data_IF_911202729426
#
_entry.id   IF_911202729426
#
_cell.length_a   1.000
_cell.length_b   1.000
_cell.length_c   1.000
_cell.angle_alpha   90.00
_cell.angle_beta   90.00
_cell.angle_gamma   90.00
#
_symmetry.space_group_name_H-M   'P 1'
#
loop_
_entity.id
_entity.type
_entity.pdbx_description
1 polymer ?
#
# COMPACT_ATOMS: atom_id res chain seq x y z
N UNK A 1 5.10 -13.30 8.24
CA UNK A 1 5.01 -12.90 9.62
C UNK A 1 3.44 -12.34 10.25
N UNK A 2 3.06 -12.48 11.44
CA UNK A 2 1.45 -12.24 11.76
C UNK A 2 1.72 -10.37 12.08
N UNK A 3 0.86 -9.74 10.98
CA UNK A 3 0.93 -8.91 11.04
C UNK A 3 -0.43 -7.91 12.38
N UNK A 4 -0.66 -7.27 12.95
CA UNK A 4 -2.10 -6.78 13.28
C UNK A 4 -2.67 -5.74 12.53
N UNK A 5 -4.23 -5.73 12.63
CA UNK A 5 -4.46 -4.15 11.58
C UNK A 5 -5.45 -3.34 12.72
N UNK A 6 -5.22 -2.27 12.77
CA UNK A 6 -6.45 -1.30 13.54
C UNK A 6 -7.50 -0.96 12.34
N UNK A 7 -8.32 -1.34 11.91
CA UNK A 7 -9.17 -0.49 11.27
C UNK A 7 -9.97 0.90 11.77
N UNK A 8 -9.31 1.80 11.10
CA UNK A 8 -10.20 2.94 11.10
C UNK A 8 -11.67 3.60 10.46
N UNK A 9 -12.35 4.41 11.27
CA UNK A 9 -13.31 4.97 10.56
C UNK A 9 -12.68 6.51 9.86
N UNK A 10 -12.55 6.75 8.81
CA UNK A 10 -11.74 7.64 8.31
C UNK A 10 -13.06 8.75 8.48
N UNK A 11 -12.49 9.99 9.24
CA UNK A 11 -12.60 11.64 9.38
C UNK A 11 -12.78 12.44 8.27
N UNK A 12 -12.11 12.12 6.94
CA UNK A 12 -11.91 12.60 5.65
C UNK A 12 -11.92 11.75 4.22
N UNK A 13 -12.06 12.32 3.32
CA UNK A 13 -11.29 11.99 2.20
C UNK A 13 -9.79 11.37 2.32
N UNK A 14 -9.56 10.65 1.71
CA UNK A 14 -7.63 10.05 1.75
C UNK A 14 -7.33 11.16 0.71
N UNK A 15 -6.39 12.14 1.74
CA UNK A 15 -5.73 13.00 1.07
C UNK A 15 -4.34 12.02 0.60
N UNK A 16 -4.31 12.03 -0.74
CA UNK A 16 -3.36 11.58 -1.85
C UNK A 16 -2.12 12.68 -1.98
N UNK A 17 -2.56 13.85 -1.31
CA UNK A 17 -1.33 14.97 -1.72
C UNK A 17 -0.71 15.33 -0.50
N UNK A 18 -1.46 14.90 0.43
CA UNK A 18 -0.68 15.14 2.00
C UNK A 18 0.45 14.47 2.68
N UNK A 19 1.21 13.98 1.62
CA UNK A 19 2.49 13.59 1.80
C UNK A 19 4.17 14.34 2.64
N UNK A 20 3.98 15.88 2.16
CA UNK A 20 4.35 17.16 2.83
C UNK A 20 3.72 16.99 4.19
N UNK A 21 2.35 16.70 4.47
CA UNK A 21 1.73 16.73 5.60
C UNK A 21 2.25 15.73 6.76
N UNK A 22 2.09 14.76 6.37
CA UNK A 22 2.87 13.25 6.88
C UNK A 22 4.17 13.44 7.43
N UNK A 23 5.12 13.95 6.41
CA UNK A 23 6.60 14.10 7.04
C UNK A 23 6.69 15.37 8.20
N UNK A 24 5.97 16.79 7.80
CA UNK A 24 5.98 17.58 9.07
C UNK A 24 5.08 17.12 9.97
N UNK A 25 4.05 16.68 10.28
CA UNK A 25 3.32 16.10 11.34
C UNK A 25 3.98 15.33 11.56
N UNK A 26 5.23 14.04 11.31
CA UNK A 26 5.95 13.18 11.91
C UNK A 26 6.85 13.91 12.10
N UNK A 27 7.67 14.80 11.59
CA UNK A 27 8.78 15.84 12.12
C UNK A 27 8.61 16.66 13.46
N UNK A 28 7.62 17.28 13.24
CA UNK A 28 6.91 18.21 14.23
C UNK A 28 6.94 17.32 15.75
N UNK A 29 6.33 15.67 15.50
CA UNK A 29 6.09 14.96 16.89
C UNK A 29 7.30 15.14 17.24
N UNK A 30 8.15 14.29 16.63
CA UNK A 30 9.63 13.67 16.82
C UNK A 30 10.23 14.78 17.30
N UNK A 31 10.33 16.17 17.24
CA UNK A 31 10.96 18.06 17.41
C UNK A 31 10.40 17.87 18.88
N UNK A 32 9.38 18.23 18.92
CA UNK A 32 8.72 18.30 20.42
C UNK A 32 8.70 17.84 21.30
N UNK A 33 9.28 16.34 20.73
CA UNK A 33 9.28 15.19 22.16
C UNK A 33 11.53 15.36 22.44
N UNK A 34 11.86 16.10 21.88
CA UNK A 34 13.30 16.22 21.91
C UNK A 34 14.18 14.94 21.32
N UNK A 35 13.62 14.68 20.49
CA UNK A 35 14.42 13.13 19.89
C UNK A 35 15.56 13.97 18.58
N UNK A 36 15.43 14.90 18.17
CA UNK A 36 16.51 15.58 17.39
C UNK A 36 16.33 15.07 15.51
N UNK A 37 15.11 13.90 15.73
CA UNK A 37 15.40 13.07 14.45
C UNK A 37 14.21 13.79 13.30
N UNK A 38 14.76 13.89 11.87
CA UNK A 38 13.92 14.25 11.28
C UNK A 38 13.57 13.33 10.08
N UNK A 39 11.96 13.15 9.94
CA UNK A 39 11.41 12.13 8.90
C UNK A 39 12.53 12.26 7.59
N UNK A 40 12.78 11.28 6.70
CA UNK A 40 12.82 11.55 5.40
C UNK A 40 12.13 10.98 4.23
N UNK A 41 11.05 12.02 3.61
CA UNK A 41 10.39 10.98 2.42
C UNK A 41 11.41 10.22 2.03
N UNK A 42 10.64 9.17 1.07
CA UNK A 42 11.30 8.45 0.17
C UNK A 42 9.81 8.03 -0.46
N UNK A 43 9.83 8.70 -1.96
CA UNK A 43 8.56 8.27 -3.22
C UNK A 43 9.47 7.24 -3.87
N UNK A 44 8.72 6.16 -4.35
CA UNK A 44 8.40 4.84 -5.06
C UNK A 44 7.48 4.77 -5.30
N UNK A 45 7.97 3.99 -6.18
CA UNK A 45 6.24 4.18 -8.28
C UNK A 45 5.09 3.23 -6.47
N UNK A 46 4.15 4.43 -6.59
CA UNK A 46 3.15 3.61 -5.82
C UNK A 46 2.97 3.40 -4.22
N UNK A 47 3.95 3.95 -3.61
CA UNK A 47 4.33 3.92 -2.27
C UNK A 47 4.78 4.98 -1.91
N UNK A 48 4.64 5.57 -1.16
CA UNK A 48 5.98 6.65 -0.22
C UNK A 48 5.96 6.39 1.52
N UNK A 49 7.27 6.27 1.46
CA UNK A 49 7.99 5.84 2.53
C UNK A 49 8.17 7.26 3.40
N UNK A 50 7.93 7.34 4.55
CA UNK A 50 8.53 7.83 5.41
C UNK A 50 9.15 7.79 6.99
N UNK A 51 11.09 7.79 6.54
CA UNK A 51 12.05 7.18 7.14
C UNK A 51 11.98 7.98 8.70
N UNK A 52 11.85 7.42 9.76
CA UNK A 52 11.87 8.24 10.87
C UNK A 52 13.20 7.99 11.72
N UNK A 53 13.85 9.08 11.10
CA UNK A 53 15.64 9.37 11.46
C UNK A 53 16.46 8.75 10.77
N UNK A 54 17.85 9.43 11.01
CA UNK A 54 18.81 8.72 10.02
C UNK A 54 19.09 6.96 10.35
N UNK A 55 19.10 6.69 11.97
CA UNK A 55 19.06 5.30 12.06
C UNK A 55 17.78 4.27 12.42
N UNK A 56 16.84 5.01 11.55
CA UNK A 56 15.59 4.19 11.82
C UNK A 56 14.72 3.54 13.15
N UNK A 57 14.25 4.24 13.89
CA UNK A 57 12.93 3.95 14.63
C UNK A 57 11.73 2.96 14.20
N UNK A 58 12.02 3.05 12.95
CA UNK A 58 10.85 2.38 12.32
C UNK A 58 10.70 2.85 10.51
N UNK A 59 10.06 2.31 10.12
CA UNK A 59 9.57 2.61 8.50
C UNK A 59 8.00 2.58 8.34
N UNK A 60 7.13 4.10 8.03
CA UNK A 60 6.33 4.65 7.95
C UNK A 60 5.70 4.28 6.41
N UNK A 61 5.40 3.23 5.97
CA UNK A 61 4.58 3.05 4.44
C UNK A 61 3.40 3.54 3.75
N UNK A 62 2.73 4.74 3.20
CA UNK A 62 1.83 5.12 2.96
C UNK A 62 1.24 4.43 1.39
N UNK A 63 0.47 3.24 2.00
CA UNK A 63 0.05 2.58 0.17
C UNK A 63 -1.88 3.15 -0.02
N UNK A 64 -1.62 4.25 -0.82
CA UNK A 64 -2.71 4.80 -1.65
C UNK A 64 -3.64 4.14 -1.85
N UNK A 65 -3.30 2.92 -2.98
CA UNK A 65 -4.55 2.35 -3.16
C UNK A 65 -5.51 1.41 -2.14
N UNK A 66 -4.76 0.80 -0.88
CA UNK A 66 -5.63 0.55 -0.01
C UNK A 66 -6.11 1.60 0.87
N UNK A 67 -5.64 2.67 0.87
CA UNK A 67 -5.62 3.65 2.23
C UNK A 67 -4.96 3.05 3.47
N UNK A 68 -4.06 2.99 3.30
CA UNK A 68 -3.55 1.75 4.46
C UNK A 68 -2.26 2.86 4.80
N UNK A 69 -2.21 2.72 6.06
CA UNK A 69 -0.73 3.50 6.84
C UNK A 69 0.07 1.65 7.22
N UNK A 70 1.09 1.81 6.54
CA UNK A 70 2.11 -0.04 7.25
C UNK A 70 2.68 1.11 7.73
N UNK A 71 3.18 -0.13 9.06
CA UNK A 71 4.01 0.67 9.97
C UNK A 71 4.95 -0.80 10.68
N UNK A 72 6.37 -0.61 9.71
CA UNK A 72 7.44 -1.29 10.18
C UNK A 72 8.29 -1.24 11.04
N UNK A 73 9.29 -2.50 11.40
CA UNK A 73 10.19 -1.86 12.34
C UNK A 73 10.20 -0.68 13.69
N UNK A 74 9.00 -0.62 14.17
CA UNK A 74 8.95 0.57 15.34
C UNK A 74 8.58 -0.52 16.67
N UNK A 75 9.90 -0.27 17.52
CA UNK A 75 9.90 -1.02 18.84
C UNK A 75 9.67 -0.51 19.79
N UNK A 76 8.56 -1.17 20.63
CA UNK A 76 7.95 -0.23 21.70
C UNK A 76 8.73 -0.56 23.13
N UNK A 77 9.69 -0.15 23.36
CA UNK A 77 10.26 0.06 24.18
C UNK A 77 10.20 0.79 25.33
N UNK A 78 9.79 2.15 25.11
CA UNK A 78 9.49 3.12 25.94
C UNK A 78 8.11 3.84 25.46
N UNK A 79 7.96 4.95 26.54
CA UNK A 79 7.04 5.63 26.18
C UNK A 79 6.90 6.61 25.29
N UNK A 80 8.02 7.39 24.48
CA UNK A 80 7.78 7.61 23.47
C UNK A 80 7.61 7.00 22.81
N UNK A 81 8.17 5.67 22.04
CA UNK A 81 7.61 5.02 21.17
C UNK A 81 6.10 4.33 21.02
N UNK A 82 5.55 4.58 22.23
CA UNK A 82 4.24 4.14 22.68
C UNK A 82 3.51 5.29 22.37
N UNK A 83 3.86 6.43 22.66
CA UNK A 83 2.86 7.90 22.01
C UNK A 83 2.80 8.38 20.79
N UNK A 84 4.07 7.69 20.10
CA UNK A 84 3.99 8.00 18.64
C UNK A 84 3.79 7.13 17.90
N UNK A 85 3.10 5.67 18.29
CA UNK A 85 2.40 4.81 17.97
C UNK A 85 0.62 5.59 17.70
N UNK A 86 0.60 5.99 19.34
CA UNK A 86 -0.36 6.14 19.04
C UNK A 86 -0.93 7.45 17.91
N UNK A 87 0.08 8.51 17.77
CA UNK A 87 0.12 9.81 17.61
C UNK A 87 -0.75 9.48 16.15
N UNK A 88 0.60 8.18 15.15
CA UNK A 88 0.38 7.40 13.86
C UNK A 88 -0.76 6.93 13.60
N UNK A 89 -1.60 6.23 14.42
CA UNK A 89 -3.11 5.70 14.61
C UNK A 89 -4.06 6.99 14.50
N UNK A 90 -4.18 8.13 15.26
CA UNK A 90 -4.32 9.20 15.33
C UNK A 90 -4.59 9.93 14.30
N UNK A 91 -3.55 10.28 13.69
CA UNK A 91 -3.12 10.89 12.36
C UNK A 91 -3.59 10.31 11.01
N UNK A 92 -3.31 8.79 10.99
CA UNK A 92 -3.91 7.98 10.10
C UNK A 92 -5.84 8.67 9.54
N UNK A 93 -6.19 8.18 10.58
CA UNK A 93 -7.60 8.36 10.99
C UNK A 93 -8.39 9.79 10.29
N UNK A 94 -7.43 11.11 10.55
CA UNK A 94 -7.42 12.23 10.24
C UNK A 94 -7.11 12.63 8.90
N UNK A 95 -6.15 11.33 7.95
CA UNK A 95 -5.96 11.59 7.04
C UNK A 95 -6.88 11.05 5.80
N UNK A 96 -7.58 10.37 6.47
CA UNK A 96 -8.84 9.36 5.59
C UNK A 96 -8.21 8.00 5.53
N UNK A 97 -7.30 6.84 6.11
CA UNK A 97 -6.98 6.11 6.19
C UNK A 97 -7.70 5.18 6.93
N UNK A 98 -8.29 3.75 6.00
CA UNK A 98 -8.82 3.05 6.24
C UNK A 98 -8.50 2.44 7.24
N UNK A 99 -7.44 2.14 7.57
CA UNK A 99 -6.71 1.28 8.49
C UNK A 99 -5.06 1.65 8.98
N UNK A 100 -4.51 1.01 9.95
CA UNK A 100 -3.04 0.88 10.08
C UNK A 100 -2.72 -0.57 10.32
N UNK A 101 -2.00 -1.15 9.51
CA UNK A 101 -1.37 -2.29 9.57
C UNK A 101 0.02 -2.52 10.65
N UNK A 102 0.52 -3.51 11.04
CA UNK A 102 1.61 -3.31 11.89
C UNK A 102 2.25 -4.76 11.61
N UNK A 103 4.02 -4.63 11.33
CA UNK A 103 3.83 -6.21 11.64
C UNK A 103 4.87 -6.51 13.26
N UNK A 104 4.41 -7.56 13.51
CA UNK A 104 4.35 -8.04 15.31
C UNK A 104 5.91 -8.67 15.27
N UNK A 105 6.72 -7.91 16.01
CA UNK A 105 8.07 -8.46 16.30
C UNK A 105 7.75 -9.81 17.81
N UNK A 106 6.97 -9.03 18.96
CA UNK A 106 7.21 -8.85 20.10
C UNK A 106 5.59 -9.36 20.54
N UNK A 107 5.72 -10.46 21.45
CA UNK A 107 4.40 -10.53 22.42
C UNK A 107 3.57 -9.23 23.34
N UNK A 108 4.72 -8.50 23.98
CA UNK A 108 4.22 -7.06 24.69
C UNK A 108 3.96 -6.30 23.14
N UNK A 109 4.29 -5.77 22.08
CA UNK A 109 3.98 -5.26 21.43
C UNK A 109 2.32 -5.40 21.10
N UNK A 110 2.57 -7.35 20.80
CA UNK A 110 1.12 -7.69 20.46
C UNK A 110 0.21 -6.77 21.52
N UNK A 111 0.24 -7.20 22.61
CA UNK A 111 -0.56 -6.71 23.71
C UNK A 111 -0.87 -4.59 23.48
N UNK A 112 -0.11 -4.24 23.55
CA UNK A 112 -0.37 -2.92 22.87
C UNK A 112 -1.24 -2.52 22.16
N UNK A 113 -0.88 -2.80 21.19
CA UNK A 113 -1.72 -3.14 19.44
C UNK A 113 -3.03 -3.46 19.51
N UNK A 114 -3.01 -4.55 20.41
CA UNK A 114 -4.44 -5.01 20.80
C UNK A 114 -5.70 -3.94 21.42
N UNK A 115 -4.67 -3.63 22.34
CA UNK A 115 -5.41 -1.87 23.34
C UNK A 115 -5.98 -1.11 22.78
N UNK A 116 -5.26 -0.84 21.18
CA UNK A 116 -5.37 0.34 20.80
C UNK A 116 -6.65 -0.19 19.41
N UNK A 117 -7.26 -1.37 19.81
CA UNK A 117 -8.12 -1.72 18.95
C UNK A 117 -7.76 -3.04 17.37
N UNK A 118 -6.74 -2.91 17.57
CA UNK A 118 -5.97 -4.09 16.63
C UNK A 118 -6.40 -5.29 16.43
N UNK A 119 -6.75 -5.90 14.98
CA UNK A 119 -7.15 -7.84 15.09
C UNK A 119 -6.12 -8.05 14.61
N UNK A 120 -5.15 -9.34 15.42
CA UNK A 120 -4.53 -10.07 14.89
C UNK A 120 -4.74 -10.44 13.41
N UNK A 121 -4.79 -10.31 11.92
CA UNK A 121 -4.24 -11.06 10.82
C UNK A 121 -4.12 -12.62 10.62
N UNK A 122 -4.78 -13.66 9.91
CA UNK A 122 -4.46 -14.73 9.58
C UNK A 122 -2.96 -14.87 8.93
N UNK A 123 -1.79 -15.65 8.74
CA UNK A 123 -0.66 -15.40 8.44
C UNK A 123 -0.88 -16.41 7.42
N UNK A 124 -0.61 -15.24 5.86
CA UNK A 124 -0.32 -16.11 4.44
C UNK A 124 0.43 -17.36 4.25
N UNK A 125 -0.86 -18.08 3.66
CA UNK A 125 -0.31 -19.69 3.50
C UNK A 125 0.37 -19.74 1.94
N UNK A 126 0.96 -20.83 1.73
CA UNK A 126 1.91 -21.04 0.08
C UNK A 126 0.32 -21.41 -0.77
N UNK A 127 0.59 -20.68 -1.73
CA UNK A 127 -0.22 -20.82 -3.15
C UNK A 127 0.49 -22.21 -3.48
N UNK A 128 -0.44 -23.25 -3.19
CA UNK A 128 0.28 -24.57 -4.29
C UNK A 128 0.37 -24.83 -5.46
N UNK A 129 -0.94 -24.12 -6.15
CA UNK A 129 -1.04 -24.32 -7.49
C UNK A 129 -0.37 -23.24 -8.35
N UNK A 130 -0.24 -23.43 -9.64
CA UNK A 130 -0.06 -22.22 -10.78
C UNK A 130 -1.62 -21.85 -10.94
N UNK A 131 -1.25 -20.42 -11.27
CA UNK A 131 -1.93 -19.27 -11.34
C UNK A 131 -2.98 -19.85 -12.57
N UNK A 132 -4.34 -20.20 -12.45
CA UNK A 132 -4.95 -20.37 -13.62
C UNK A 132 -6.08 -19.28 -13.67
N UNK A 133 -5.71 -18.47 -15.20
CA UNK A 133 -5.83 -17.26 -15.88
C UNK A 133 -7.61 -16.95 -15.71
N UNK A 134 -8.26 -17.82 -15.57
CA UNK A 134 -9.85 -17.71 -15.10
C UNK A 134 -10.11 -17.58 -13.94
N UNK A 135 -9.17 -17.56 -13.27
CA UNK A 135 -9.64 -17.14 -11.78
C UNK A 135 -9.08 -15.63 -11.23
N UNK A 136 -8.37 -15.02 -12.40
CA UNK A 136 -7.53 -14.39 -12.00
C UNK A 136 -9.04 -13.15 -12.55
N UNK A 137 -9.14 -11.96 -11.70
CA UNK A 137 -10.02 -10.78 -12.04
C UNK A 137 -9.13 -9.57 -11.33
N UNK A 138 -9.79 -8.58 -12.11
CA UNK A 138 -9.55 -7.56 -12.03
C UNK A 138 -10.75 -6.04 -11.41
N UNK A 139 -10.47 -5.75 -10.59
CA UNK A 139 -11.65 -4.36 -10.14
C UNK A 139 -11.24 -2.72 -9.61
N UNK A 140 -11.62 -1.96 -9.52
CA UNK A 140 -10.85 -0.88 -8.99
C UNK A 140 -10.97 -0.84 -7.74
N UNK A 141 -10.36 0.00 -6.94
CA UNK A 141 -9.76 0.02 -5.39
C UNK A 141 -10.46 1.32 -5.01
N UNK A 142 -9.46 2.89 -5.55
CA UNK A 142 -9.81 3.89 -5.63
C UNK A 142 -9.21 4.53 -6.90
N UNK A 143 -9.79 5.36 -6.87
CA UNK A 143 -9.74 6.37 -7.83
C UNK A 143 -8.83 5.50 -9.32
N UNK A 144 -8.32 5.41 -9.56
CA UNK A 144 -7.12 4.76 -10.76
C UNK A 144 -6.37 3.76 -10.57
N UNK A 145 -6.19 3.61 -9.14
CA UNK A 145 -5.56 2.45 -8.61
C UNK A 145 -6.36 1.54 -8.63
N UNK A 146 -5.82 -0.28 -9.30
CA UNK A 146 -6.72 -1.64 -9.17
C UNK A 146 -6.08 -2.41 -8.27
N UNK A 147 -7.22 -3.29 -7.99
CA UNK A 147 -7.48 -4.80 -7.41
C UNK A 147 -7.03 -5.83 -8.26
N UNK A 148 -5.64 -6.54 -8.09
CA UNK A 148 -5.92 -7.56 -8.97
C UNK A 148 -6.39 -9.25 -7.82
N UNK A 149 -7.16 -9.75 -8.21
CA UNK A 149 -7.82 -10.48 -7.36
C UNK A 149 -7.68 -12.19 -7.60
N UNK A 150 -7.38 -13.29 -7.25
CA UNK A 150 -7.53 -14.97 -7.37
C UNK A 150 -8.52 -15.52 -6.65
N UNK A 151 -9.34 -16.51 -7.65
CA UNK A 151 -10.38 -17.07 -6.53
C UNK A 151 -11.24 -15.68 -5.40
N UNK A 152 -11.25 -15.02 -5.85
CA UNK A 152 -11.88 -13.89 -5.64
C UNK A 152 -11.56 -13.11 -4.52
N UNK A 153 -10.34 -13.03 -3.86
CA UNK A 153 -9.58 -13.25 -2.94
C UNK A 153 -8.33 -11.85 -3.47
N UNK A 154 -7.97 -10.50 -2.75
CA UNK A 154 -7.42 -9.81 -2.82
C UNK A 154 -5.71 -10.34 -2.88
N UNK A 155 -4.57 -10.00 -3.95
CA UNK A 155 -3.73 -11.00 -4.24
C UNK A 155 -2.56 -8.99 -4.60
N UNK A 156 -2.83 -8.79 -5.49
CA UNK A 156 -1.70 -7.51 -5.92
C UNK A 156 -2.47 -6.03 -6.21
N UNK A 157 -2.17 -5.22 -5.53
CA UNK A 157 -2.12 -3.64 -5.83
C UNK A 157 -1.60 -3.15 -7.03
N UNK A 158 -2.48 -2.34 -8.10
CA UNK A 158 -1.65 -1.68 -8.88
C UNK A 158 -1.82 -0.35 -9.13
N UNK A 159 -0.92 0.23 -9.40
CA UNK A 159 -0.64 1.92 -9.30
C UNK A 159 -0.47 2.45 -10.81
N UNK A 160 -1.12 2.98 -11.90
CA UNK A 160 -0.44 3.59 -12.57
C UNK A 160 0.69 4.40 -12.89
N UNK A 161 1.66 4.20 -13.64
CA UNK A 161 2.77 4.57 -13.88
C UNK A 161 2.98 4.86 -15.23
N UNK A 162 3.85 5.51 -15.57
CA UNK A 162 4.50 6.09 -17.11
C UNK A 162 5.77 5.68 -16.83
N UNK A 163 6.12 4.57 -17.82
CA UNK A 163 7.06 3.66 -17.92
C UNK A 163 8.21 4.16 -19.14
N UNK A 164 9.15 3.98 -19.48
CA UNK A 164 10.24 4.05 -20.57
C UNK A 164 10.36 2.96 -21.61
N UNK A 165 9.26 2.17 -21.45
CA UNK A 165 9.64 1.10 -22.20
C UNK A 165 7.73 0.35 -22.22
N UNK A 166 7.31 -0.10 -22.99
CA UNK A 166 6.22 -1.50 -22.86
C UNK A 166 7.04 -2.54 -22.70
N UNK A 167 6.25 -2.88 -21.54
CA UNK A 167 6.16 -4.86 -21.27
C UNK A 167 6.28 -5.64 -22.31
N UNK A 168 7.24 -6.38 -22.37
CA UNK A 168 6.72 -7.91 -23.32
C UNK A 168 5.44 -8.12 -23.35
N UNK A 169 4.86 -8.44 -24.68
CA UNK A 169 3.62 -9.35 -24.90
C UNK A 169 2.55 -8.51 -25.47
N UNK A 170 1.48 -8.65 -25.41
CA UNK A 170 0.63 -7.97 -26.16
C UNK A 170 0.04 -6.45 -25.53
N UNK A 171 -0.38 -5.73 -26.26
CA UNK A 171 -1.11 -4.11 -26.32
C UNK A 171 -1.66 -4.07 -26.79
N UNK A 172 -3.08 -4.04 -25.49
CA UNK A 172 -4.38 -4.03 -25.73
C UNK A 172 -4.77 -2.12 -26.08
N UNK A 173 -5.87 -1.82 -27.26
CA UNK A 173 -6.11 -0.66 -27.53
C UNK A 173 -6.35 0.12 -26.72
N UNK A 174 -6.61 -0.20 -25.60
CA UNK A 174 -7.21 0.70 -24.30
C UNK A 174 -5.54 1.18 -23.89
N UNK A 175 -4.44 0.04 -23.66
CA UNK A 175 -3.70 1.08 -23.22
C UNK A 175 -3.09 2.03 -24.33
N UNK A 176 -3.26 1.84 -25.60
CA UNK A 176 -2.70 2.37 -26.85
C UNK A 176 -3.64 4.21 -26.74
N UNK A 177 -4.76 3.93 -26.67
CA UNK A 177 -5.46 5.07 -26.33
C UNK A 177 -5.22 6.06 -25.12
N UNK A 178 -4.98 5.01 -24.23
CA UNK A 178 -4.71 6.13 -22.61
C UNK A 178 -2.93 6.63 -22.87
N UNK A 179 -2.37 5.52 -23.63
CA UNK A 179 -1.34 6.41 -23.85
C UNK A 179 -1.02 7.67 -24.62
N UNK A 180 -1.66 7.57 -25.43
CA UNK A 180 -1.94 8.94 -26.69
C UNK A 180 -2.62 9.86 -25.73
N UNK A 181 -3.57 9.55 -24.81
CA UNK A 181 -4.11 10.63 -24.19
C UNK A 181 -2.97 11.49 -23.55
N UNK A 182 -2.12 10.45 -22.62
CA UNK A 182 -0.88 11.09 -21.97
C UNK A 182 0.54 11.40 -22.72
N UNK A 183 0.61 11.72 -24.02
CA UNK A 183 1.45 12.32 -24.48
C UNK A 183 1.99 11.57 -25.32
N UNK A 184 1.54 9.92 -25.29
CA UNK A 184 2.01 9.19 -26.53
C UNK A 184 3.54 8.59 -25.61
N UNK A 185 3.61 8.54 -24.42
CA UNK A 185 4.37 7.74 -23.53
C UNK A 185 4.12 6.55 -23.44
N UNK A 186 4.71 5.57 -23.17
CA UNK A 186 4.74 3.93 -22.79
C UNK A 186 3.95 4.14 -21.03
N UNK A 187 2.85 3.30 -21.04
CA UNK A 187 1.78 3.06 -19.30
C UNK A 187 1.92 1.83 -19.37
N UNK A 188 2.28 1.55 -17.57
CA UNK A 188 2.99 0.19 -16.99
C UNK A 188 1.66 0.86 -15.88
N UNK A 189 1.92 -0.52 -14.80
CA UNK A 189 1.63 -0.37 -13.40
C UNK A 189 2.52 -0.52 -12.64
N UNK A 190 3.02 -0.20 -11.84
CA UNK A 190 3.65 -0.37 -10.22
C UNK A 190 3.06 -1.49 -9.64
N UNK A 191 3.46 -3.07 -9.34
CA UNK A 191 2.61 -3.93 -8.85
C UNK A 191 3.30 -3.84 -7.16
N UNK A 192 2.45 -4.37 -6.33
CA UNK A 192 2.81 -4.62 -5.13
C UNK A 192 1.76 -5.33 -4.65
N UNK A 193 1.88 -6.20 -3.29
CA UNK A 193 1.24 -7.28 -2.62
C UNK A 193 0.00 -6.38 -1.76
N UNK A 194 -1.02 -7.12 -2.08
CA UNK A 194 -1.88 -6.44 -1.39
C UNK A 194 -2.75 -6.87 0.18
N UNK A 195 -2.11 -5.85 1.03
CA UNK A 195 -2.21 -6.06 2.42
C UNK A 195 -2.98 -7.67 3.06
N UNK A 196 -3.73 -7.93 2.24
CA UNK A 196 -4.91 -8.37 3.03
C UNK A 196 -4.23 -9.98 1.99
N UNK A 197 -3.84 -10.41 0.79
CA UNK A 197 -3.30 -11.22 0.80
C UNK A 197 -3.15 -12.47 1.38
N UNK A 198 -4.07 -13.10 0.95
CA UNK A 198 -4.47 -14.48 1.90
C UNK A 198 -2.96 -15.97 1.45
N UNK A 199 -2.30 -15.32 0.54
CA UNK A 199 -1.62 -16.29 0.02
C UNK A 199 0.07 -15.45 0.10
N UNK A 200 1.14 -16.52 0.29
CA UNK A 200 2.87 -16.48 -0.41
C UNK A 200 2.82 -16.85 -1.56
N UNK A 201 3.25 -15.38 -2.59
CA UNK A 201 3.58 -15.91 -3.85
C UNK A 201 4.42 -15.71 -4.37
N UNK A 202 4.90 -16.91 -5.60
CA UNK A 202 6.07 -16.89 -5.55
C UNK A 202 6.29 -15.90 -6.81
N UNK A 203 7.56 -15.62 -7.49
CA UNK A 203 7.86 -14.67 -8.30
C UNK A 203 7.06 -15.42 -9.79
N UNK A 204 6.99 -16.36 -10.18
CA UNK A 204 6.55 -16.77 -11.42
C UNK A 204 5.35 -16.76 -11.23
N UNK A 205 4.55 -17.04 -9.91
CA UNK A 205 2.86 -16.53 -9.30
C UNK A 205 2.46 -15.42 -9.70
N UNK A 206 3.60 -14.64 -9.40
CA UNK A 206 3.39 -13.44 -9.48
C UNK A 206 3.24 -12.79 -11.17
N UNK A 207 4.43 -12.76 -11.96
CA UNK A 207 4.77 -12.48 -12.94
C UNK A 207 3.41 -13.34 -14.01
N UNK A 208 2.64 -14.07 -13.81
CA UNK A 208 1.22 -14.98 -14.20
C UNK A 208 0.22 -14.42 -13.75
N UNK A 209 -0.09 -13.47 -12.56
CA UNK A 209 -0.80 -12.84 -12.04
C UNK A 209 -0.80 -11.67 -13.11
N UNK A 210 0.24 -10.72 -13.50
CA UNK A 210 0.16 -9.84 -14.46
C UNK A 210 0.01 -9.94 -15.38
N UNK A 211 0.25 -10.85 -16.02
CA UNK A 211 0.43 -11.02 -17.56
C UNK A 211 -1.40 -11.48 -17.70
N UNK A 212 -1.82 -12.19 -16.97
CA UNK A 212 -3.00 -12.57 -16.81
C UNK A 212 -4.20 -11.34 -16.55
N UNK A 213 -3.64 -10.61 -15.77
CA UNK A 213 -4.49 -9.16 -15.45
C UNK A 213 -4.46 -8.27 -16.20
N UNK A 214 -3.05 -7.73 -16.90
CA UNK A 214 -2.83 -6.88 -17.81
C UNK A 214 -3.88 -6.27 -18.63
N UNK A 215 -4.25 -7.34 -20.00
CA UNK A 215 -5.39 -6.39 -20.67
C UNK A 215 -6.78 -5.99 -19.66
N UNK A 216 -7.23 -6.67 -19.02
CA UNK A 216 -8.57 -6.30 -18.73
C UNK A 216 -7.78 -4.92 -17.26
N UNK A 217 -6.76 -4.94 -17.15
CA UNK A 217 -6.75 -3.88 -16.31
C UNK A 217 -6.33 -2.49 -17.39
N UNK A 218 -5.85 -2.05 -18.40
CA UNK A 218 -5.91 -1.17 -18.97
C UNK A 218 -7.34 -1.14 -19.74
N UNK A 219 -8.15 -2.04 -19.99
CA UNK A 219 -9.49 -1.58 -20.19
C UNK A 219 -10.59 -1.02 -19.21
N UNK A 220 -10.12 -1.49 -17.76
CA UNK A 220 -10.65 -0.55 -16.96
C UNK A 220 -10.72 0.66 -16.86
N UNK A 221 -8.50 0.93 -16.57
CA UNK A 221 -8.29 2.19 -16.48
C UNK A 221 -8.65 2.91 -17.41
N UNK A 222 -8.90 2.47 -18.81
CA UNK A 222 -9.94 3.38 -19.84
C UNK A 222 -10.91 3.89 -19.30
N UNK A 223 -11.63 2.89 -19.41
CA UNK A 223 -12.92 3.09 -18.38
C UNK A 223 -12.97 4.33 -17.46
N UNK A 224 -11.90 4.27 -16.27
CA UNK A 224 -12.02 5.12 -15.12
C UNK A 224 -11.76 6.54 -15.84
N UNK A 225 -10.23 6.25 -16.54
CA UNK A 225 -10.45 7.88 -17.57
C UNK A 225 -11.24 8.63 -17.56
N UNK A 226 -12.12 8.11 -18.56
CA UNK A 226 -13.27 8.40 -19.45
C UNK A 226 -14.50 8.61 -18.67
N UNK A 227 -14.47 8.03 -17.32
CA UNK A 227 -15.34 8.45 -16.39
C UNK A 227 -15.84 9.33 -15.18
N UNK A 228 -14.02 10.04 -15.25
CA UNK A 228 -13.60 10.80 -14.14
C UNK A 228 -13.84 12.32 -14.28
#
# INVERSE_FOLDING_TARGET
MPWIEIVLSPQSEWNEEGLEDWALALGAFLTERGTGLNPRIRMLPGLNVVQLGEAGIGELTLSSSERLVILDGLSLKGNIECDFARFVVRFARQMGALGVCISISSATEKHFWRKLGGIVQPESVPLKSPIDKAKVGIKQLAKFSLLVTYEGEPVLCLEPITCNSHAPGLVSLAQRRLEKMYGGSPLGFASRLAVHCPWNISREQWDDLLSFSRLQAFDLLEDLVINS
#
